data_IF_181966218707
#
_entry.id   IF_181966218707
#
_cell.length_a   1.000
_cell.length_b   1.000
_cell.length_c   1.000
_cell.angle_alpha   90.00
_cell.angle_beta   90.00
_cell.angle_gamma   90.00
#
_symmetry.space_group_name_H-M   'P 1'
#
loop_
_entity.id
_entity.type
_entity.pdbx_description
1 polymer ?
#
# COMPACT_ATOMS: atom_id res chain seq x y z
N UNK A 1 20.26 14.62 -16.38
CA UNK A 1 18.72 15.58 -16.01
C UNK A 1 18.19 13.91 -15.17
N UNK A 2 18.25 13.70 -14.16
CA UNK A 2 18.16 12.57 -13.12
C UNK A 2 16.31 13.43 -12.44
N UNK A 3 15.36 13.12 -13.35
CA UNK A 3 13.91 13.56 -12.58
C UNK A 3 13.49 12.75 -11.46
N UNK A 4 14.69 13.03 -10.51
CA UNK A 4 13.93 12.19 -9.05
C UNK A 4 12.32 12.28 -9.14
N UNK A 5 11.49 11.68 -9.61
CA UNK A 5 10.25 11.38 -9.24
C UNK A 5 9.44 11.27 -8.08
N UNK A 6 9.17 12.20 -7.42
CA UNK A 6 8.57 11.80 -5.72
C UNK A 6 7.67 10.90 -5.88
N UNK A 7 8.22 9.63 -5.20
CA UNK A 7 7.35 8.58 -5.57
C UNK A 7 6.24 8.51 -4.54
N UNK A 8 5.33 8.60 -4.23
CA UNK A 8 4.27 9.19 -3.14
C UNK A 8 4.57 7.93 -2.35
N UNK A 9 4.59 7.37 -1.08
CA UNK A 9 3.92 6.05 -0.52
C UNK A 9 3.66 6.28 0.92
N UNK A 10 2.57 4.99 0.49
CA UNK A 10 1.49 5.44 2.22
C UNK A 10 2.21 3.40 2.55
N UNK A 11 2.57 4.06 3.95
CA UNK A 11 2.11 2.75 4.84
C UNK A 11 1.19 2.68 5.68
N UNK A 12 0.66 1.28 5.28
CA UNK A 12 -0.61 0.77 6.49
C UNK A 12 -0.71 0.34 7.57
N UNK A 13 -0.63 0.91 8.58
CA UNK A 13 -0.29 0.50 10.18
C UNK A 13 -2.14 -0.06 10.38
N UNK A 14 -1.82 -1.27 10.73
CA UNK A 14 -2.83 -2.23 11.28
C UNK A 14 -2.51 -2.58 12.95
N UNK A 15 -3.38 -3.06 14.00
CA UNK A 15 -3.68 -2.96 14.90
C UNK A 15 -2.05 -3.38 16.03
N UNK A 16 -1.11 -4.47 15.06
CA UNK A 16 -0.11 -5.38 15.76
C UNK A 16 1.07 -4.73 15.11
N UNK A 17 1.18 -3.69 14.69
CA UNK A 17 2.46 -2.70 13.50
C UNK A 17 1.94 -2.61 12.18
N UNK A 18 2.82 -2.74 10.89
CA UNK A 18 2.92 -2.68 9.92
C UNK A 18 2.65 -3.82 8.96
N UNK A 19 0.95 -3.63 8.40
CA UNK A 19 0.70 -4.68 7.43
C UNK A 19 0.79 -4.71 5.95
N UNK A 20 1.76 -3.73 5.65
CA UNK A 20 1.71 -3.47 4.15
C UNK A 20 2.29 -1.62 3.68
N UNK A 21 1.96 -1.85 2.37
CA UNK A 21 2.37 -0.15 1.71
C UNK A 21 2.08 -0.11 0.53
N UNK A 22 1.62 1.32 0.28
CA UNK A 22 1.39 1.05 -1.23
C UNK A 22 2.01 2.67 -1.61
N UNK A 23 2.85 1.74 -2.96
CA UNK A 23 3.46 3.07 -3.45
C UNK A 23 3.24 3.53 -4.84
N UNK A 24 3.04 5.08 -5.02
CA UNK A 24 2.51 5.52 -5.84
C UNK A 24 3.69 5.70 -7.69
N UNK A 25 3.30 5.38 -8.61
CA UNK A 25 4.08 5.24 -9.83
C UNK A 25 3.46 5.82 -11.00
N UNK A 26 3.77 6.00 -11.93
CA UNK A 26 3.21 6.76 -13.33
C UNK A 26 2.25 5.85 -13.33
N UNK A 27 2.17 4.51 -13.75
CA UNK A 27 1.57 3.65 -13.79
C UNK A 27 0.42 3.02 -12.47
N UNK A 28 0.22 4.56 -11.76
CA UNK A 28 -0.70 4.22 -10.72
C UNK A 28 -0.15 3.84 -9.05
N UNK A 29 -0.86 2.63 -8.40
CA UNK A 29 -0.84 2.18 -7.11
C UNK A 29 -0.26 1.06 -6.71
N UNK A 30 1.05 0.75 -6.42
CA UNK A 30 1.38 -0.78 -6.05
C UNK A 30 0.72 -1.15 -4.95
N UNK A 31 0.56 -2.01 -4.68
CA UNK A 31 0.26 -2.68 -2.88
C UNK A 31 1.17 -3.89 -2.57
N UNK A 32 2.02 -3.32 -1.51
CA UNK A 32 2.91 -4.57 -1.19
C UNK A 32 2.46 -4.77 0.04
N UNK A 33 2.72 -6.13 0.42
CA UNK A 33 2.16 -6.96 1.90
C UNK A 33 3.53 -6.82 2.59
N UNK A 34 3.19 -6.78 4.23
CA UNK A 34 4.22 -6.72 4.82
C UNK A 34 4.83 -8.38 5.15
N UNK A 35 6.19 -8.50 4.90
CA UNK A 35 6.36 -9.72 5.29
C UNK A 35 6.39 -10.70 3.78
N UNK A 36 5.94 -9.52 2.04
CA UNK A 36 5.78 -10.21 0.92
C UNK A 36 6.66 -9.31 0.17
N UNK A 37 7.99 -9.74 -0.85
CA UNK A 37 8.67 -9.26 -1.69
C UNK A 37 7.92 -9.16 -2.63
N UNK A 38 6.72 -9.51 -3.17
CA UNK A 38 6.39 -9.38 -4.06
C UNK A 38 5.07 -8.11 -4.29
N UNK A 39 4.73 -7.25 -4.73
CA UNK A 39 3.84 -6.49 -5.30
C UNK A 39 2.67 -7.40 -5.64
N UNK A 40 1.70 -7.14 -4.80
CA UNK A 40 0.11 -7.61 -5.05
C UNK A 40 -0.71 -7.50 -5.77
N UNK A 41 -1.01 -6.36 -6.27
CA UNK A 41 -1.25 -5.47 -7.69
C UNK A 41 -1.03 -4.21 -7.83
N UNK A 42 -1.11 -3.65 -9.16
CA UNK A 42 -1.19 -2.13 -9.08
C UNK A 42 -2.23 -1.53 -9.46
N UNK A 43 -3.04 -1.00 -9.11
CA UNK A 43 -4.42 -0.18 -9.24
C UNK A 43 -4.66 0.90 -9.47
N UNK A 44 -5.68 1.65 -10.59
CA UNK A 44 -5.80 2.84 -11.00
C UNK A 44 -6.08 4.05 -9.96
N UNK A 45 -6.24 3.42 -8.68
CA UNK A 45 -6.96 4.61 -7.47
C UNK A 45 -6.05 4.13 -6.15
N UNK A 46 -6.15 5.30 -5.15
CA UNK A 46 -5.42 4.77 -3.80
C UNK A 46 -6.45 4.14 -3.17
N UNK A 47 -7.60 4.46 -3.21
CA UNK A 47 -8.94 3.81 -2.72
C UNK A 47 -9.12 2.22 -2.95
N UNK A 48 -8.82 2.10 -4.16
CA UNK A 48 -8.46 0.77 -4.68
C UNK A 48 -7.29 -0.33 -4.20
N UNK A 49 -6.46 0.29 -4.24
CA UNK A 49 -5.18 0.14 -3.36
C UNK A 49 -5.58 -0.19 -2.12
N UNK A 50 -5.71 0.70 -1.20
CA UNK A 50 -6.83 0.42 0.27
C UNK A 50 -7.40 -0.68 0.67
N UNK A 51 -8.71 -0.46 0.07
CA UNK A 51 -9.42 -1.68 0.07
C UNK A 51 -8.80 -3.08 -1.03
N UNK A 52 -7.68 -3.43 -1.52
CA UNK A 52 -6.95 -4.60 -1.94
C UNK A 52 -6.27 -4.40 -0.91
N UNK A 53 -5.36 -4.19 -0.05
CA UNK A 53 -4.35 -4.25 0.98
C UNK A 53 -5.37 -4.78 2.29
N UNK A 54 -6.21 -3.95 2.38
CA UNK A 54 -7.53 -4.61 3.87
C UNK A 54 -8.06 -5.81 3.19
N UNK A 55 -8.79 -6.30 2.10
CA UNK A 55 -9.21 -7.59 1.75
C UNK A 55 -7.92 -8.85 2.14
N UNK A 56 -6.69 -8.23 2.00
CA UNK A 56 -5.64 -9.35 2.11
C UNK A 56 -5.03 -9.39 3.69
N UNK A 57 -5.41 -8.65 4.37
CA UNK A 57 -5.62 -8.87 5.83
C UNK A 57 -6.11 -9.96 6.17
N UNK A 58 -5.92 -10.87 7.60
CA UNK A 58 -6.70 -11.72 8.20
C UNK A 58 -7.97 -11.65 8.48
N UNK A 59 -9.21 -11.95 8.13
CA UNK A 59 -10.37 -11.99 8.31
C UNK A 59 -10.78 -11.19 9.91
N UNK A 60 -11.60 -10.69 9.62
CA UNK A 60 -12.19 -9.64 11.14
C UNK A 60 -10.76 -8.67 11.49
N UNK A 61 -9.86 -8.46 10.84
CA UNK A 61 -8.83 -7.18 10.97
C UNK A 61 -9.66 -6.00 10.75
N UNK A 62 -9.27 -5.18 11.58
CA UNK A 62 -9.83 -3.64 11.60
C UNK A 62 -9.39 -3.07 10.13
N UNK A 63 -9.87 -1.52 9.97
CA UNK A 63 -9.67 -0.96 8.63
C UNK A 63 -8.02 -0.16 9.51
N UNK A 64 -7.02 -0.54 8.61
CA UNK A 64 -5.41 -0.39 8.76
C UNK A 64 -5.21 1.71 8.66
N UNK A 65 -4.61 2.01 9.21
CA UNK A 65 -4.39 3.41 9.06
C UNK A 65 -3.06 4.08 8.23
N UNK A 66 -3.36 4.29 7.19
CA UNK A 66 -2.49 5.02 6.10
C UNK A 66 -1.65 6.24 6.29
N UNK A 67 -0.90 6.14 6.72
CA UNK A 67 -0.10 7.17 6.64
C UNK A 67 1.01 7.80 5.53
N UNK A 68 1.35 8.84 4.76
CA UNK A 68 2.04 9.60 3.67
C UNK A 68 3.28 9.87 4.37
N UNK A 69 4.15 9.08 3.40
CA UNK A 69 5.80 9.51 4.09
C UNK A 69 6.67 9.87 3.11
#
# INVERSE_FOLDING_TARGET
>A
MSTTKTLALWVAYGTNGVVGSIRHDDDGYTVVMAGSDAATGSYPSLASAKGALHSRMAPGSAWPLFREH
#
